data_IF_294669958180
#
_entry.id   IF_294669958180
#
_cell.length_a   1.000
_cell.length_b   1.000
_cell.length_c   1.000
_cell.angle_alpha   90.00
_cell.angle_beta   90.00
_cell.angle_gamma   90.00
#
_symmetry.space_group_name_H-M   'P 1'
#
loop_
_entity.id
_entity.type
_entity.pdbx_description
1 polymer ?
#
# COMPACT_ATOMS: atom_id res chain seq x y z
N UNK A 1 0.12 3.57 -36.47
CA UNK A 1 -0.99 2.92 -36.11
C UNK A 1 -1.49 4.61 -35.08
N UNK A 2 -2.23 5.14 -35.62
CA UNK A 2 -2.65 6.10 -34.96
C UNK A 2 -3.68 6.04 -33.91
N UNK A 3 -3.39 6.30 -32.59
CA UNK A 3 -4.43 6.09 -31.75
C UNK A 3 -5.81 7.46 -32.10
N UNK A 4 -7.14 6.97 -32.27
CA UNK A 4 -7.94 7.90 -32.35
C UNK A 4 -8.46 7.80 -31.42
N UNK A 5 -7.94 9.32 -30.74
CA UNK A 5 -8.93 10.01 -29.37
C UNK A 5 -10.09 10.89 -30.23
N UNK A 6 -11.21 10.81 -29.72
CA UNK A 6 -11.20 10.41 -27.98
C UNK A 6 -11.31 9.04 -27.66
N UNK A 7 -11.06 8.53 -27.14
CA UNK A 7 -11.39 6.87 -26.42
C UNK A 7 -13.04 6.66 -25.82
N UNK A 8 -13.56 5.65 -26.52
CA UNK A 8 -14.71 4.92 -26.13
C UNK A 8 -14.90 4.87 -25.04
N UNK A 9 -16.07 4.46 -24.47
CA UNK A 9 -16.30 3.62 -22.77
C UNK A 9 -15.19 2.42 -22.56
N UNK A 10 -15.55 1.49 -24.03
CA UNK A 10 -14.85 0.34 -23.88
C UNK A 10 -13.10 0.36 -23.91
N UNK A 11 -12.76 1.71 -24.48
CA UNK A 11 -11.03 2.25 -24.68
C UNK A 11 -10.78 2.61 -22.57
N UNK A 12 -11.64 3.38 -22.37
CA UNK A 12 -11.40 4.15 -21.13
C UNK A 12 -11.26 2.71 -19.94
N UNK A 13 -12.61 2.13 -20.06
CA UNK A 13 -12.22 1.06 -19.25
C UNK A 13 -11.17 -0.07 -19.49
N UNK A 14 -10.85 -0.71 -20.38
CA UNK A 14 -9.62 -1.30 -20.75
C UNK A 14 -8.30 -0.58 -19.83
N UNK A 15 -8.35 0.57 -20.39
CA UNK A 15 -7.40 1.58 -19.54
C UNK A 15 -7.02 1.53 -18.31
N UNK A 16 -8.27 1.56 -17.37
CA UNK A 16 -8.82 1.82 -16.35
C UNK A 16 -8.12 0.42 -15.60
N UNK A 17 -8.24 -0.70 -15.68
CA UNK A 17 -8.37 -1.88 -16.21
C UNK A 17 -6.65 -2.64 -15.83
N UNK A 18 -6.36 -2.40 -16.69
CA UNK A 18 -4.73 -2.24 -16.91
C UNK A 18 -3.80 -1.59 -16.06
N UNK A 19 -4.35 -0.26 -15.90
CA UNK A 19 -3.88 0.65 -15.00
C UNK A 19 -3.85 0.06 -13.22
N UNK A 20 -4.88 -0.61 -13.01
CA UNK A 20 -5.77 -0.93 -11.69
C UNK A 20 -4.55 -2.80 -11.56
N UNK A 21 -4.32 -2.98 -13.01
CA UNK A 21 -3.61 -4.67 -12.47
C UNK A 21 -2.28 -4.67 -12.78
N UNK A 22 -1.86 -3.34 -12.72
CA UNK A 22 -0.35 -2.93 -12.78
C UNK A 22 -0.01 -2.76 -10.93
N UNK A 23 -0.90 -1.73 -10.98
CA UNK A 23 -1.03 -1.83 -9.13
C UNK A 23 -1.00 -2.87 -8.61
N UNK A 24 -1.71 -3.75 -8.86
CA UNK A 24 -2.23 -4.97 -8.06
C UNK A 24 -0.72 -5.60 -7.74
N UNK A 25 -0.40 -5.74 -9.09
CA UNK A 25 0.98 -6.26 -9.42
C UNK A 25 2.11 -5.65 -8.38
N UNK A 26 2.56 -4.68 -8.89
CA UNK A 26 3.37 -3.90 -7.69
C UNK A 26 2.92 -3.97 -6.40
N UNK A 27 1.95 -3.59 -5.66
CA UNK A 27 1.64 -3.79 -4.36
C UNK A 27 2.02 -5.62 -3.98
N UNK A 28 1.61 -6.61 -4.96
CA UNK A 28 1.46 -8.05 -4.80
C UNK A 28 2.75 -8.33 -4.76
N UNK A 29 3.91 -7.63 -5.37
CA UNK A 29 5.30 -7.95 -5.58
C UNK A 29 5.98 -7.45 -4.13
N UNK A 30 5.23 -6.73 -3.76
CA UNK A 30 6.00 -5.84 -2.78
C UNK A 30 6.09 -6.66 -1.02
N UNK A 31 3.96 -7.57 -1.52
CA UNK A 31 3.78 -8.82 -0.31
C UNK A 31 4.49 -9.40 -0.36
N UNK A 32 5.09 -10.17 -1.58
CA UNK A 32 5.91 -11.12 -1.93
C UNK A 32 7.34 -10.80 -1.66
N UNK A 33 7.84 -10.03 -1.69
CA UNK A 33 9.44 -9.59 -1.28
C UNK A 33 8.78 -9.77 -0.03
N UNK A 34 8.56 -8.67 0.75
CA UNK A 34 8.43 -9.09 2.67
C UNK A 34 8.27 -10.65 3.27
N UNK A 35 7.32 -11.50 2.64
CA UNK A 35 7.05 -12.80 2.54
C UNK A 35 8.06 -13.75 2.77
N UNK A 36 9.10 -13.58 1.29
CA UNK A 36 10.36 -14.36 1.20
C UNK A 36 11.63 -14.10 2.08
N UNK A 37 11.42 -12.33 2.10
CA UNK A 37 13.18 -11.99 2.89
C UNK A 37 12.11 -11.91 4.60
N UNK A 38 12.49 -12.43 5.45
CA UNK A 38 12.29 -12.91 7.13
C UNK A 38 13.07 -12.03 7.67
N UNK A 39 12.97 -11.17 8.40
CA UNK A 39 13.60 -10.44 9.52
C UNK A 39 14.22 -11.47 10.33
N UNK A 40 14.00 -12.93 10.17
CA UNK A 40 14.50 -14.04 10.71
C UNK A 40 16.03 -14.68 10.57
N UNK A 41 16.79 -13.49 10.89
CA UNK A 41 17.98 -13.93 11.48
C UNK A 41 18.38 -13.54 12.73
N UNK A 42 19.01 -14.05 13.08
CA UNK A 42 19.48 -13.81 15.02
C UNK A 42 20.55 -12.71 15.04
N UNK A 43 20.94 -12.59 14.41
CA UNK A 43 21.63 -11.02 14.35
C UNK A 43 21.56 -10.14 12.90
N UNK A 44 20.43 -9.11 13.76
CA UNK A 44 20.89 -7.73 12.44
C UNK A 44 21.34 -6.57 13.07
N UNK A 45 22.79 -6.75 12.77
CA UNK A 45 23.32 -5.20 13.80
C UNK A 45 23.59 -4.50 11.88
N UNK A 46 22.05 -3.73 11.49
CA UNK A 46 22.44 -2.58 10.82
C UNK A 46 21.44 -1.71 11.81
N UNK A 47 22.22 -1.16 12.72
CA UNK A 47 21.28 -0.06 13.29
C UNK A 47 20.88 1.03 11.94
N UNK A 48 19.91 1.93 11.89
CA UNK A 48 19.79 3.00 10.95
C UNK A 48 20.74 4.03 10.80
N UNK A 49 20.85 3.92 8.95
CA UNK A 49 22.34 4.96 8.94
C UNK A 49 22.60 6.36 10.16
N UNK A 50 21.16 6.48 10.08
CA UNK A 50 20.71 8.02 11.05
C UNK A 50 20.71 7.33 12.61
N UNK A 51 20.86 6.20 13.25
CA UNK A 51 20.98 5.81 14.72
C UNK A 51 22.77 5.51 14.47
N UNK A 52 23.33 5.28 13.59
CA UNK A 52 24.53 5.06 13.57
C UNK A 52 25.32 6.23 13.46
N UNK A 53 24.77 7.51 13.39
CA UNK A 53 25.27 8.91 13.32
C UNK A 53 24.75 9.82 14.07
N UNK A 54 23.41 9.89 14.23
CA UNK A 54 23.14 10.61 15.42
C UNK A 54 22.59 9.82 16.90
N UNK A 55 22.76 8.72 16.63
CA UNK A 55 22.66 7.88 18.14
C UNK A 55 21.06 7.85 18.66
N UNK A 56 19.82 8.76 17.65
CA UNK A 56 18.70 8.60 17.92
C UNK A 56 18.10 7.78 17.41
N UNK A 57 16.83 7.13 17.76
CA UNK A 57 15.93 5.90 16.97
C UNK A 57 14.56 6.83 16.16
N UNK A 58 15.18 6.75 14.98
CA UNK A 58 14.04 7.40 13.62
C UNK A 58 13.08 6.92 13.58
N UNK A 59 12.07 7.67 13.60
CA UNK A 59 10.55 7.13 13.17
C UNK A 59 10.66 6.21 12.03
N UNK A 60 11.39 6.02 10.94
CA UNK A 60 11.29 4.52 10.42
C UNK A 60 12.07 3.02 11.23
N UNK A 61 12.32 3.38 11.94
CA UNK A 61 13.14 2.25 12.69
C UNK A 61 12.45 1.27 13.30
N UNK A 62 12.50 0.28 12.34
CA UNK A 62 11.58 -0.65 12.23
C UNK A 62 9.62 -1.32 11.43
N UNK A 63 10.43 0.34 10.95
CA UNK A 63 8.75 -0.31 9.54
C UNK A 63 9.42 -1.57 8.91
N UNK A 64 10.38 -1.85 8.31
CA UNK A 64 10.75 -2.65 7.46
C UNK A 64 10.27 -4.20 7.73
N UNK A 65 10.70 -4.23 9.33
CA UNK A 65 10.68 -5.47 10.31
C UNK A 65 8.90 -5.95 10.51
N UNK A 66 8.59 -4.89 11.20
CA UNK A 66 7.16 -4.70 11.35
C UNK A 66 6.41 -5.04 10.31
N UNK A 67 6.32 -4.70 8.62
CA UNK A 67 6.15 -5.29 8.01
C UNK A 67 6.40 -6.72 7.37
N UNK A 68 7.60 -7.14 7.45
CA UNK A 68 7.88 -8.60 7.30
C UNK A 68 7.20 -9.92 8.16
N UNK A 69 7.16 -9.24 9.32
CA UNK A 69 6.48 -9.77 10.26
C UNK A 69 4.73 -9.74 10.15
N UNK A 70 4.07 -8.92 9.75
CA UNK A 70 3.08 -8.45 9.32
C UNK A 70 2.27 -9.51 8.32
N UNK A 71 3.15 -9.42 7.39
CA UNK A 71 2.83 -10.11 6.01
C UNK A 71 2.94 -11.91 6.42
N UNK A 72 3.89 -12.24 7.60
CA UNK A 72 4.05 -13.57 8.19
C UNK A 72 2.71 -13.66 9.99
N UNK A 73 1.54 -13.16 9.35
CA UNK A 73 0.47 -13.09 10.54
C UNK A 73 1.11 -13.03 11.74
N UNK A 74 2.40 -12.51 12.25
CA UNK A 74 2.65 -12.34 13.60
C UNK A 74 2.57 -11.10 14.23
N UNK A 75 1.53 -10.68 14.45
CA UNK A 75 0.95 -9.25 14.66
C UNK A 75 1.79 -8.99 15.98
N UNK A 76 2.43 -9.58 17.31
CA UNK A 76 2.54 -8.88 18.25
C UNK A 76 4.23 -8.97 18.06
N UNK A 77 4.94 -9.58 17.25
CA UNK A 77 6.23 -9.04 17.23
C UNK A 77 5.89 -7.52 16.07
N UNK A 78 5.24 -7.37 15.14
CA UNK A 78 5.28 -6.02 14.76
C UNK A 78 4.40 -5.33 15.20
N UNK A 79 3.87 -5.22 16.52
CA UNK A 79 3.30 -4.06 17.12
C UNK A 79 4.91 -3.87 18.03
N UNK A 80 5.74 -4.59 18.47
CA UNK A 80 7.11 -5.15 19.14
C UNK A 80 7.49 -3.96 18.69
N UNK A 81 7.91 -4.05 16.95
CA UNK A 81 9.39 -3.28 16.17
C UNK A 81 8.33 -1.91 15.66
N UNK A 82 7.43 -2.08 15.50
CA UNK A 82 6.34 -0.58 15.46
C UNK A 82 4.49 -0.80 16.17
N UNK A 83 4.33 0.40 16.55
CA UNK A 83 3.03 0.46 17.06
C UNK A 83 2.05 0.86 15.90
N UNK A 84 3.00 1.48 14.57
CA UNK A 84 1.67 2.16 13.73
C UNK A 84 2.13 1.14 12.66
N UNK A 85 3.14 0.46 12.61
CA UNK A 85 3.66 -0.22 11.24
C UNK A 85 1.88 -1.12 10.80
N UNK A 86 1.73 -1.95 11.42
CA UNK A 86 0.25 -2.67 11.17
C UNK A 86 -0.52 -2.14 10.31
N UNK A 87 -0.93 -0.62 10.84
CA UNK A 87 -1.84 0.20 10.75
C UNK A 87 -1.60 1.15 8.98
N UNK A 88 0.28 1.19 8.45
CA UNK A 88 0.60 1.42 7.90
C UNK A 88 0.11 0.00 6.87
N UNK A 89 1.25 -1.14 6.62
CA UNK A 89 0.69 -2.04 5.77
C UNK A 89 -0.66 -2.45 5.54
N UNK A 90 -1.98 -2.26 6.64
CA UNK A 90 -3.10 -2.42 6.37
C UNK A 90 -3.64 -1.55 5.30
N UNK A 91 -2.94 -0.74 4.68
CA UNK A 91 -3.35 0.34 3.57
C UNK A 91 -3.25 -0.64 2.49
N UNK A 92 -1.95 -0.58 2.23
CA UNK A 92 -1.39 -1.39 0.77
C UNK A 92 -2.35 -2.68 0.83
N UNK A 93 -2.40 -3.46 2.13
CA UNK A 93 -3.71 -4.78 1.99
C UNK A 93 -4.78 -4.53 1.50
N UNK A 94 -4.97 -3.24 1.57
CA UNK A 94 -7.13 -3.04 1.05
C UNK A 94 -6.73 -2.04 -0.06
N UNK A 95 -5.73 -1.40 -0.06
CA UNK A 95 -5.36 -1.09 -1.33
C UNK A 95 -5.29 -1.99 -3.13
N UNK A 96 -4.32 -3.43 -2.19
CA UNK A 96 -4.64 -4.31 -3.28
C UNK A 96 -5.58 -4.86 -3.28
N UNK A 97 -6.84 -5.23 -2.72
CA UNK A 97 -8.25 -5.66 -2.61
C UNK A 97 -8.99 -4.85 -3.38
N UNK A 98 -8.98 -3.87 -2.99
CA UNK A 98 -9.73 -2.71 -3.93
C UNK A 98 -9.22 -2.58 -5.64
N UNK A 99 -8.15 -3.04 -5.70
CA UNK A 99 -7.73 -2.83 -7.31
C UNK A 99 -8.15 -4.03 -7.84
N UNK A 100 -8.24 -5.32 -7.21
CA UNK A 100 -9.06 -6.44 -7.93
C UNK A 100 -10.52 -6.36 -7.80
N UNK A 101 -11.06 -5.57 -6.90
CA UNK A 101 -12.70 -5.59 -6.72
C UNK A 101 -12.74 -4.81 -7.88
N UNK A 102 -12.45 -3.51 -8.24
CA UNK A 102 -12.24 -2.28 -9.00
C UNK A 102 -11.95 -2.97 -10.24
N UNK A 103 -11.09 -3.98 -10.42
CA UNK A 103 -10.94 -4.43 -11.78
C UNK A 103 -11.97 -5.26 -12.36
N UNK A 104 -12.47 -6.44 -11.49
CA UNK A 104 -13.35 -7.05 -11.07
C UNK A 104 -14.79 -6.57 -11.45
N UNK A 105 -15.28 -5.38 -10.93
CA UNK A 105 -16.34 -4.90 -11.03
C UNK A 105 -16.21 -3.95 -12.62
N UNK A 106 -14.93 -3.24 -12.79
CA UNK A 106 -15.11 -2.71 -14.59
C UNK A 106 -15.36 -4.09 -15.42
N UNK A 107 -14.74 -5.32 -15.26
CA UNK A 107 -15.06 -6.43 -16.45
C UNK A 107 -16.74 -6.71 -16.50
N UNK A 108 -17.65 -6.64 -15.31
CA UNK A 108 -18.90 -6.76 -16.37
C UNK A 108 -19.71 -5.21 -16.39
N UNK A 109 -18.90 -4.02 -16.64
CA UNK A 109 -19.27 -3.64 -17.39
C UNK A 109 -20.90 -2.98 -17.12
N UNK A 110 -21.17 -3.12 -16.43
CA UNK A 110 -22.31 -2.25 -15.72
C UNK A 110 -22.66 -1.01 -15.12
N UNK A 111 -21.29 -0.48 -15.13
CA UNK A 111 -21.19 1.08 -14.35
C UNK A 111 -20.50 1.44 -15.45
N UNK A 112 -20.18 2.91 -15.72
CA UNK A 112 -19.52 3.69 -16.20
C UNK A 112 -18.03 4.16 -15.80
N UNK A 113 -17.15 4.01 -16.29
CA UNK A 113 -15.79 3.90 -16.20
C UNK A 113 -15.38 4.99 -15.25
N UNK A 114 -15.63 6.58 -15.31
CA UNK A 114 -15.47 7.68 -15.13
C UNK A 114 -16.04 7.81 -13.27
N UNK A 115 -17.22 6.91 -13.10
CA UNK A 115 -18.23 6.67 -11.91
C UNK A 115 -17.03 5.80 -10.99
N UNK A 116 -16.86 4.28 -11.53
CA UNK A 116 -15.86 3.74 -10.68
C UNK A 116 -14.47 3.89 -10.42
N UNK A 117 -14.06 4.85 -11.19
CA UNK A 117 -12.70 5.81 -10.96
C UNK A 117 -12.67 6.84 -10.13
N UNK A 118 -13.83 7.57 -9.66
CA UNK A 118 -14.27 8.49 -8.38
C UNK A 118 -14.20 7.84 -7.12
N UNK A 119 -15.08 6.45 -7.33
CA UNK A 119 -15.39 5.72 -5.84
C UNK A 119 -14.27 5.08 -5.60
N UNK A 120 -13.15 4.40 -6.67
CA UNK A 120 -12.02 4.16 -5.71
C UNK A 120 -10.68 5.23 -5.07
N UNK A 121 -10.90 6.33 -6.50
CA UNK A 121 -10.12 7.47 -5.77
C UNK A 121 -10.69 7.64 -4.12
N UNK A 122 -11.74 7.90 -4.37
CA UNK A 122 -12.47 8.56 -2.90
C UNK A 122 -12.45 7.12 -1.83
N UNK A 123 -13.11 6.06 -2.03
CA UNK A 123 -12.64 5.23 -1.15
C UNK A 123 -10.78 4.99 -0.74
N UNK A 124 -9.86 5.24 -1.69
CA UNK A 124 -8.68 5.19 -1.11
C UNK A 124 -8.20 6.43 -1.09
N UNK A 125 -8.44 7.39 -0.87
CA UNK A 125 -8.11 8.57 0.27
C UNK A 125 -8.60 8.31 1.32
N UNK A 126 -10.00 8.09 1.80
CA UNK A 126 -10.64 7.74 2.99
C UNK A 126 -9.70 6.81 3.77
N UNK A 127 -9.03 5.90 3.39
CA UNK A 127 -8.33 4.73 3.41
C UNK A 127 -6.79 5.28 3.77
N UNK A 128 -5.99 6.12 2.94
CA UNK A 128 -5.13 6.91 3.29
C UNK A 128 -5.18 7.37 4.44
N UNK A 129 -5.98 8.63 4.65
CA UNK A 129 -6.51 9.24 6.09
C UNK A 129 -6.42 9.26 7.34
N UNK A 130 -7.25 7.58 6.94
CA UNK A 130 -7.82 6.58 7.80
C UNK A 130 -6.31 5.90 8.78
N UNK A 131 -5.28 5.32 7.74
CA UNK A 131 -3.79 4.42 7.90
C UNK A 131 -3.09 5.31 8.20
N UNK A 132 -2.84 6.76 7.84
CA UNK A 132 -1.66 7.42 7.77
C UNK A 132 -1.78 8.72 9.02
N UNK A 133 -3.21 8.64 9.42
CA UNK A 133 -3.68 9.55 10.59
C UNK A 133 -2.16 9.83 11.38
N UNK A 134 -2.10 9.32 12.10
CA UNK A 134 -0.88 9.37 13.23
C UNK A 134 0.50 10.06 12.75
N UNK A 135 0.78 10.09 11.15
CA UNK A 135 1.76 10.18 10.59
C UNK A 135 1.89 11.50 10.21
N UNK A 136 0.48 12.11 10.13
CA UNK A 136 0.25 13.79 9.25
C UNK A 136 0.36 14.68 10.27
N UNK A 137 1.32 15.24 9.62
CA UNK A 137 2.17 16.76 10.76
C UNK A 137 0.98 17.73 10.96
N UNK A 138 -0.26 17.73 10.05
CA UNK A 138 -1.48 18.69 10.45
C UNK A 138 -1.99 18.49 12.23
N UNK A 139 -1.63 17.70 12.83
CA UNK A 139 -2.11 17.75 13.70
C UNK A 139 -0.72 17.72 15.26
N UNK A 140 0.53 18.05 14.12
CA UNK A 140 1.49 18.47 15.46
C UNK A 140 1.73 20.13 15.98
N UNK A 141 0.43 20.55 16.54
CA UNK A 141 0.59 22.00 16.81
C UNK A 141 -0.15 21.63 18.29
N UNK A 142 0.25 21.41 18.94
CA UNK A 142 0.12 21.52 20.64
C UNK A 142 1.74 20.55 21.46
#
# INVERSE_FOLDING_TARGET
MEIPFPLTDTGHRAAYRTINLIFAALIGMMFLYAGIFSAGGRHHPIPSFYELVTGETSPSSGLSRSFSETVRLNFQAAKAYHPHGIRLFSFFFLQFFLRILFTTLAATGRWKTGYLAAMDALISVAFFIYCFWPFLPVWKVA
#
